data_IF_657041428724
#
_entry.id   IF_657041428724
#
_cell.length_a   1.000
_cell.length_b   1.000
_cell.length_c   1.000
_cell.angle_alpha   90.00
_cell.angle_beta   90.00
_cell.angle_gamma   90.00
#
_symmetry.space_group_name_H-M   'P 1'
#
loop_
_entity.id
_entity.type
_entity.pdbx_description
1 polymer ?
#
# COMPACT_ATOMS: atom_id res chain seq x y z
N UNK A 1 -5.14 -35.07 -1.98
CA UNK A 1 -5.37 -33.99 -1.62
C UNK A 1 -4.82 -32.76 -2.25
N UNK A 2 -5.77 -32.29 -2.72
CA UNK A 2 -5.27 -30.87 -4.10
C UNK A 2 -4.50 -29.76 -3.13
N UNK A 3 -3.38 -29.82 -3.83
CA UNK A 3 -2.35 -29.24 -2.95
C UNK A 3 -3.35 -26.96 -3.24
N UNK A 4 -2.97 -26.79 -1.99
CA UNK A 4 -3.20 -25.58 -1.77
C UNK A 4 -1.83 -24.46 -2.05
N UNK A 5 -1.19 -24.94 -2.81
CA UNK A 5 -0.02 -23.87 -4.13
C UNK A 5 0.56 -25.18 -4.79
N UNK A 6 1.09 -24.09 -5.87
CA UNK A 6 1.52 -24.78 -7.15
C UNK A 6 3.04 -24.82 -6.79
N UNK A 7 3.56 -25.64 -7.00
CA UNK A 7 5.39 -26.07 -6.87
C UNK A 7 5.94 -25.94 -8.18
N UNK A 8 7.02 -24.51 -8.40
CA UNK A 8 7.52 -24.50 -9.34
C UNK A 8 9.14 -24.59 -9.51
N UNK A 9 9.23 -25.82 -8.03
CA UNK A 9 11.25 -26.00 -7.63
C UNK A 9 11.67 -25.42 -7.03
N UNK A 10 11.48 -23.71 -7.50
CA UNK A 10 12.09 -22.92 -6.67
C UNK A 10 10.73 -21.55 -5.87
N UNK A 11 9.96 -21.64 -6.13
CA UNK A 11 9.04 -21.20 -5.70
C UNK A 11 7.72 -21.65 -5.36
N UNK A 12 6.37 -21.53 -4.29
CA UNK A 12 5.49 -21.98 -4.31
C UNK A 12 4.16 -21.03 -3.95
N UNK A 13 3.72 -21.12 -5.24
CA UNK A 13 2.42 -20.22 -5.45
C UNK A 13 1.45 -20.37 -4.77
N UNK A 14 0.86 -19.84 -4.23
CA UNK A 14 -0.50 -19.65 -3.07
C UNK A 14 -1.60 -19.23 -3.68
N UNK A 15 -1.95 -20.41 -4.92
CA UNK A 15 -3.12 -20.59 -5.11
C UNK A 15 -4.50 -20.53 -5.00
N UNK A 16 -4.24 -20.64 -3.60
CA UNK A 16 -5.45 -20.44 -2.86
C UNK A 16 -5.93 -19.23 -1.74
N UNK A 17 -4.64 -18.17 -1.83
CA UNK A 17 -4.56 -17.31 -0.83
C UNK A 17 -5.85 -16.33 -0.75
N UNK A 18 -6.56 -16.14 -2.38
CA UNK A 18 -7.49 -14.71 -2.38
C UNK A 18 -8.92 -15.82 -1.95
N UNK A 19 -8.87 -16.99 -1.76
CA UNK A 19 -10.03 -17.32 -0.82
C UNK A 19 -10.32 -17.61 0.60
N UNK A 20 -8.50 -17.92 0.94
CA UNK A 20 -8.23 -17.85 2.02
C UNK A 20 -8.29 -16.62 2.96
N UNK A 21 -7.54 -15.47 2.24
CA UNK A 21 -7.17 -14.20 2.73
C UNK A 21 -8.18 -12.89 2.34
N UNK A 22 -9.03 -13.12 1.28
CA UNK A 22 -9.36 -12.07 0.60
C UNK A 22 -9.32 -11.37 -0.45
N UNK A 23 -7.89 -11.41 -0.94
CA UNK A 23 -6.99 -10.86 -1.43
C UNK A 23 -5.72 -11.89 -2.06
N UNK A 24 -5.22 -11.81 -3.67
CA UNK A 24 -4.50 -11.89 -4.13
C UNK A 24 -3.08 -11.91 -3.84
N UNK A 25 -2.21 -13.20 -4.69
CA UNK A 25 -1.10 -12.90 -4.49
C UNK A 25 0.02 -11.78 -4.43
N UNK A 26 1.11 -11.12 -3.60
CA UNK A 26 1.58 -10.28 -4.49
C UNK A 26 3.09 -10.19 -4.58
N UNK A 27 3.80 -10.19 -5.82
CA UNK A 27 5.11 -10.28 -5.87
C UNK A 27 6.44 -8.89 -5.21
N UNK A 28 6.90 -9.76 -4.06
CA UNK A 28 7.99 -8.84 -3.65
C UNK A 28 8.99 -9.19 -4.76
N UNK A 29 9.54 -8.13 -5.48
CA UNK A 29 10.11 -7.89 -6.62
C UNK A 29 11.98 -7.68 -6.51
N UNK A 30 12.34 -7.11 -4.99
CA UNK A 30 13.06 -6.85 -4.62
C UNK A 30 13.96 -8.17 -4.05
N UNK A 31 15.23 -8.22 -5.36
CA UNK A 31 16.47 -9.52 -4.77
C UNK A 31 15.63 -10.64 -5.37
N UNK A 32 14.84 -10.86 -6.32
CA UNK A 32 14.59 -11.99 -7.62
C UNK A 32 15.32 -11.85 -8.35
N UNK A 33 15.92 -12.82 -9.22
CA UNK A 33 16.31 -13.00 -10.14
C UNK A 33 15.53 -12.96 -11.38
N UNK A 34 15.93 -12.41 -12.50
CA UNK A 34 15.36 -12.17 -13.97
C UNK A 34 14.22 -13.67 -14.24
N UNK A 35 15.11 -15.04 -14.09
CA UNK A 35 14.06 -16.24 -14.34
C UNK A 35 12.79 -16.07 -13.42
N UNK A 36 13.40 -15.87 -12.22
CA UNK A 36 11.83 -16.25 -10.90
C UNK A 36 11.52 -15.48 -11.42
N UNK A 37 11.69 -13.85 -11.23
CA UNK A 37 10.54 -13.13 -11.84
C UNK A 37 9.40 -13.62 -12.90
N UNK A 38 10.36 -13.04 -13.71
CA UNK A 38 9.51 -14.06 -15.17
C UNK A 38 8.61 -15.15 -15.28
N UNK A 39 8.93 -16.22 -14.89
CA UNK A 39 8.26 -17.04 -14.25
C UNK A 39 7.53 -17.17 -13.31
N UNK A 40 7.56 -16.48 -12.46
CA UNK A 40 5.99 -15.77 -11.13
C UNK A 40 5.21 -15.10 -12.28
N UNK A 41 5.65 -14.15 -13.06
CA UNK A 41 4.48 -13.14 -13.53
C UNK A 41 3.62 -14.08 -14.42
N UNK A 42 4.33 -14.62 -15.23
CA UNK A 42 3.51 -15.22 -16.01
C UNK A 42 2.68 -16.58 -15.74
N UNK A 43 2.80 -17.10 -14.59
CA UNK A 43 2.15 -18.60 -13.61
C UNK A 43 0.75 -17.43 -13.22
N UNK A 44 1.25 -15.99 -12.10
CA UNK A 44 0.17 -15.56 -12.10
C UNK A 44 -0.97 -14.98 -13.01
N UNK A 45 -0.76 -14.45 -14.33
CA UNK A 45 -1.32 -14.13 -14.93
C UNK A 45 -2.22 -14.83 -15.85
N UNK A 46 -1.35 -16.27 -15.69
CA UNK A 46 -2.10 -17.78 -16.37
C UNK A 46 -3.18 -18.03 -14.88
N UNK A 47 -2.99 -18.00 -13.72
CA UNK A 47 -3.96 -18.64 -13.00
C UNK A 47 -5.28 -17.51 -12.46
N UNK A 48 -4.82 -16.08 -12.35
CA UNK A 48 -5.49 -14.95 -12.42
C UNK A 48 -5.87 -14.06 -13.08
N UNK A 49 -5.47 -13.95 -14.49
CA UNK A 49 -5.57 -12.92 -15.15
C UNK A 49 -4.93 -11.59 -14.70
N UNK A 50 -4.21 -11.55 -14.01
CA UNK A 50 -3.55 -10.20 -13.41
C UNK A 50 -2.12 -10.29 -12.67
N UNK A 51 -1.15 -9.93 -12.43
CA UNK A 51 -0.38 -9.78 -11.00
C UNK A 51 -0.03 -8.38 -10.95
N UNK A 52 0.48 -8.21 -9.77
CA UNK A 52 1.25 -7.24 -9.39
C UNK A 52 2.44 -7.37 -8.72
N UNK A 53 3.14 -6.47 -8.65
CA UNK A 53 4.48 -6.26 -7.64
C UNK A 53 5.03 -5.15 -7.04
N UNK A 54 5.38 -5.19 -5.64
CA UNK A 54 6.12 -4.27 -5.16
C UNK A 54 7.21 -3.91 -5.35
N UNK A 55 8.10 -2.71 -5.27
CA UNK A 55 9.48 -2.74 -5.37
C UNK A 55 10.49 -3.28 -6.41
N UNK A 56 9.95 -3.06 -7.93
CA UNK A 56 10.48 -3.70 -8.86
C UNK A 56 10.91 -2.41 -9.29
N UNK A 57 12.32 -2.79 -10.36
CA UNK A 57 13.20 -2.11 -11.32
C UNK A 57 12.84 -1.68 -12.26
N UNK A 58 13.23 -0.66 -12.74
CA UNK A 58 12.93 -0.34 -14.39
C UNK A 58 13.39 -1.60 -15.05
N UNK A 59 14.64 -2.32 -14.88
CA UNK A 59 15.40 -3.45 -15.55
C UNK A 59 14.36 -4.57 -15.52
N UNK A 60 13.34 -4.78 -14.08
CA UNK A 60 12.79 -5.81 -14.11
C UNK A 60 11.05 -5.50 -14.94
N UNK A 61 10.57 -4.39 -15.03
CA UNK A 61 9.95 -4.47 -15.91
C UNK A 61 10.27 -4.25 -17.35
N UNK A 62 11.07 -3.56 -17.87
CA UNK A 62 11.91 -4.14 -19.13
C UNK A 62 11.72 -5.78 -19.93
N UNK A 63 11.94 -6.18 -18.91
CA UNK A 63 11.86 -7.84 -18.72
C UNK A 63 10.39 -8.40 -18.90
N UNK A 64 9.46 -8.19 -17.90
CA UNK A 64 8.12 -8.36 -18.02
C UNK A 64 7.33 -8.15 -19.24
N UNK A 65 7.51 -6.65 -19.55
CA UNK A 65 7.11 -6.40 -20.68
C UNK A 65 7.43 -6.90 -21.87
N UNK A 66 8.64 -7.58 -22.04
CA UNK A 66 8.87 -8.27 -23.35
C UNK A 66 8.10 -9.90 -23.68
N UNK A 67 7.87 -10.77 -22.35
CA UNK A 67 7.05 -11.62 -22.17
C UNK A 67 5.46 -11.20 -21.68
N UNK A 68 4.77 -10.01 -21.27
CA UNK A 68 3.80 -9.65 -20.74
C UNK A 68 3.39 -8.59 -21.56
N UNK A 69 3.10 -8.30 -22.89
CA UNK A 69 2.82 -6.94 -23.59
C UNK A 69 1.78 -5.79 -22.65
N UNK A 70 1.06 -6.41 -22.02
CA UNK A 70 -0.08 -5.55 -21.15
C UNK A 70 0.80 -5.13 -19.66
N UNK A 71 1.96 -5.24 -19.15
CA UNK A 71 2.69 -5.41 -17.39
C UNK A 71 2.70 -3.27 -18.00
N UNK A 72 2.72 -2.50 -17.03
CA UNK A 72 2.74 -1.43 -16.86
C UNK A 72 3.69 -1.44 -15.46
N UNK A 73 4.32 0.01 -15.63
CA UNK A 73 5.25 0.30 -14.45
C UNK A 73 5.01 1.83 -14.15
N UNK A 74 4.97 1.83 -12.79
CA UNK A 74 4.91 2.54 -12.14
C UNK A 74 6.34 3.06 -11.40
N UNK A 75 7.36 4.00 -12.01
CA UNK A 75 8.32 4.19 -11.24
C UNK A 75 8.41 5.30 -10.15
N UNK A 76 7.72 5.51 -10.03
CA UNK A 76 7.45 6.62 -8.20
C UNK A 76 7.04 5.80 -7.26
N UNK A 77 6.03 4.84 -7.07
CA UNK A 77 5.79 3.77 -6.17
C UNK A 77 6.44 2.11 -6.59
N UNK A 78 7.36 2.24 -7.41
CA UNK A 78 8.30 0.94 -8.04
C UNK A 78 6.87 -0.18 -8.10
N UNK A 79 5.85 0.56 -8.88
CA UNK A 79 5.01 -0.33 -9.12
C UNK A 79 5.19 -1.54 -10.21
N UNK A 80 5.44 -3.21 -10.57
CA UNK A 80 4.98 -3.58 -11.80
C UNK A 80 3.62 -4.46 -11.76
N UNK A 81 2.91 -4.14 -12.12
CA UNK A 81 1.44 -4.79 -12.57
C UNK A 81 0.81 -5.12 -14.30
N UNK A 82 0.80 -5.82 -14.29
CA UNK A 82 -0.31 -6.76 -15.28
C UNK A 82 -1.84 -6.53 -14.80
N UNK A 83 -2.44 -5.79 -15.38
CA UNK A 83 -3.48 -5.30 -15.32
C UNK A 83 -4.93 -6.35 -15.24
N UNK A 84 -5.84 -6.60 -14.66
CA UNK A 84 -6.98 -7.55 -15.23
C UNK A 84 -7.72 -6.62 -16.21
N UNK A 85 -8.15 -7.80 -16.91
CA UNK A 85 -8.73 -7.54 -18.14
C UNK A 85 -9.85 -6.67 -18.22
N UNK A 86 -10.56 -7.07 -16.74
CA UNK A 86 -11.72 -6.09 -16.42
C UNK A 86 -11.99 -5.55 -15.12
N UNK A 87 -12.17 -4.09 -15.39
CA UNK A 87 -11.63 -3.13 -14.47
C UNK A 87 -11.99 -3.56 -13.27
N UNK A 88 -11.18 -3.33 -11.99
CA UNK A 88 -11.62 -3.16 -10.42
C UNK A 88 -12.30 -2.28 -9.89
N UNK A 89 -13.40 -2.43 -9.12
CA UNK A 89 -14.67 -1.87 -8.52
C UNK A 89 -13.57 -1.39 -7.54
N UNK A 90 -13.70 0.06 -7.37
CA UNK A 90 -13.44 0.86 -6.29
C UNK A 90 -14.49 1.27 -5.18
N UNK A 91 -14.14 0.98 -4.23
CA UNK A 91 -15.29 1.16 -3.31
C UNK A 91 -15.01 2.14 -1.43
N UNK A 92 -15.33 2.33 -1.14
CA UNK A 92 -15.39 3.10 -0.02
C UNK A 92 -14.43 4.47 0.12
N UNK A 93 -13.83 4.73 0.70
CA UNK A 93 -12.42 5.85 0.67
C UNK A 93 -11.73 5.40 1.44
N UNK A 94 -10.22 5.42 0.84
CA UNK A 94 -9.19 5.37 1.79
C UNK A 94 -8.04 7.48 1.32
N UNK A 95 -8.36 7.99 2.46
CA UNK A 95 -7.42 8.70 2.60
C UNK A 95 -5.54 7.93 2.34
N UNK A 96 -4.60 8.49 1.35
CA UNK A 96 -3.43 8.43 1.91
C UNK A 96 -2.51 9.76 1.92
N UNK A 97 -2.20 10.07 2.92
CA UNK A 97 -1.13 11.52 2.99
C UNK A 97 0.18 11.44 3.13
N UNK A 98 0.91 12.24 2.71
CA UNK A 98 2.69 12.21 3.02
C UNK A 98 2.85 13.77 3.58
N UNK A 99 3.93 13.50 4.80
CA UNK A 99 4.31 14.64 5.10
C UNK A 99 5.36 15.31 4.11
N UNK A 100 5.84 15.56 3.27
CA UNK A 100 7.30 15.54 2.28
C UNK A 100 6.51 14.90 1.00
N UNK A 101 7.31 15.70 0.35
CA UNK A 101 7.16 15.01 -1.71
C UNK A 101 8.52 13.62 -1.04
N UNK A 102 9.42 13.43 -0.39
CA UNK A 102 10.19 12.79 -0.80
C UNK A 102 9.58 11.23 0.06
N UNK A 103 8.43 11.43 0.83
CA UNK A 103 7.68 10.96 1.41
C UNK A 103 6.63 9.78 0.44
N UNK A 104 6.07 10.54 -0.90
CA UNK A 104 5.36 9.84 -2.50
C UNK A 104 5.76 8.31 -2.51
N UNK A 105 7.20 8.16 -2.86
CA UNK A 105 7.27 6.63 -2.79
C UNK A 105 6.47 5.49 -2.48
N UNK A 106 6.57 5.52 -0.75
CA UNK A 106 6.18 4.54 -0.18
C UNK A 106 4.55 5.14 0.08
N UNK A 107 3.88 6.45 -0.20
CA UNK A 107 2.73 6.37 -0.46
C UNK A 107 1.85 6.05 -1.41
N UNK A 108 2.36 5.92 -2.58
CA UNK A 108 2.43 5.25 -3.85
C UNK A 108 2.24 4.09 -4.28
N UNK A 109 3.32 3.19 -2.70
CA UNK A 109 2.86 2.03 -2.86
C UNK A 109 1.84 1.32 -2.49
N UNK A 110 1.65 2.21 -1.14
CA UNK A 110 0.49 1.93 -0.09
C UNK A 110 -0.97 2.30 -1.15
N UNK A 111 -1.52 3.27 -2.05
CA UNK A 111 -1.99 4.19 -2.92
C UNK A 111 -2.71 2.64 -3.76
N UNK A 112 -1.28 2.17 -4.48
CA UNK A 112 -1.70 1.38 -5.67
C UNK A 112 -2.16 0.13 -5.07
N UNK A 113 -1.23 -0.48 -3.65
CA UNK A 113 -2.13 -1.55 -3.63
C UNK A 113 -3.37 -1.39 -2.81
N UNK A 114 -3.77 -0.65 -2.41
CA UNK A 114 -4.94 -0.25 -1.78
C UNK A 114 -5.89 0.01 -3.53
N UNK A 115 -5.78 0.12 -4.20
CA UNK A 115 -6.56 0.16 -5.10
C UNK A 115 -6.71 -0.76 -6.30
N UNK A 116 -5.02 -1.74 -6.06
CA UNK A 116 -5.73 -2.60 -6.96
C UNK A 116 -6.52 -3.56 -5.78
N UNK A 117 -6.41 -3.98 -4.86
CA UNK A 117 -7.42 -5.08 -4.13
C UNK A 117 -8.50 -3.60 -3.71
N UNK A 118 -9.27 -2.65 -4.76
CA UNK A 118 -10.58 -2.61 -5.07
C UNK A 118 -11.06 -1.94 -3.50
N UNK A 119 -9.99 -1.01 -3.02
CA UNK A 119 -9.90 0.55 -2.28
C UNK A 119 -9.93 1.63 -3.14
N UNK A 120 -11.03 2.83 -3.08
CA UNK A 120 -11.40 3.60 -3.72
C UNK A 120 -9.95 4.44 -2.83
N UNK A 121 -9.03 5.65 -3.55
CA UNK A 121 -7.55 6.35 -2.78
C UNK A 121 -8.06 7.64 -3.38
N UNK A 122 -8.08 8.42 -2.36
CA UNK A 122 -7.78 9.47 -2.36
C UNK A 122 -6.58 10.27 -1.70
N UNK A 123 -5.27 10.85 -2.49
CA UNK A 123 -3.82 10.90 -2.61
C UNK A 123 -3.78 12.27 -1.99
N UNK A 124 -3.69 13.13 -0.41
CA UNK A 124 -3.67 14.42 -0.22
C UNK A 124 -1.72 14.69 0.73
N UNK A 125 -1.12 15.29 -0.81
CA UNK A 125 0.44 14.72 -0.46
C UNK A 125 0.84 16.16 -0.31
N UNK A 126 1.94 16.17 0.87
CA UNK A 126 2.91 17.50 1.48
C UNK A 126 1.94 18.07 2.08
N UNK A 127 1.28 17.37 3.12
CA UNK A 127 0.25 17.68 4.32
C UNK A 127 1.27 18.19 5.45
N UNK A 128 2.95 17.84 5.37
CA UNK A 128 3.33 17.95 6.99
C UNK A 128 3.20 18.91 7.53
N UNK A 129 3.57 18.76 9.10
CA UNK A 129 3.20 20.06 10.31
C UNK A 129 4.39 21.11 10.27
N UNK A 130 5.43 20.92 9.39
CA UNK A 130 6.24 22.06 9.22
C UNK A 130 4.65 23.54 8.83
N UNK A 131 3.96 23.05 7.92
CA UNK A 131 3.31 23.62 7.58
C UNK A 131 1.89 23.13 8.20
N UNK A 132 1.47 23.35 8.69
CA UNK A 132 0.39 22.74 10.13
C UNK A 132 -0.64 23.06 8.84
N UNK A 133 -0.95 24.72 8.55
CA UNK A 133 -1.98 25.20 7.46
C UNK A 133 -2.50 24.12 6.46
N UNK A 134 -1.54 23.54 5.45
CA UNK A 134 -1.90 22.57 4.64
C UNK A 134 -2.60 21.40 4.99
N UNK A 135 -2.13 20.74 6.25
CA UNK A 135 -3.15 19.58 6.75
C UNK A 135 -4.36 19.93 7.10
N UNK A 136 -4.23 20.98 8.10
CA UNK A 136 -5.60 22.18 8.81
C UNK A 136 -6.50 22.22 7.20
N UNK A 137 -6.28 22.65 6.05
CA UNK A 137 -7.35 22.91 5.00
C UNK A 137 -7.81 21.61 4.17
N UNK A 138 -7.04 20.27 4.77
CA UNK A 138 -7.59 18.91 4.11
C UNK A 138 -8.66 18.26 5.25
N UNK A 139 -8.47 18.48 6.65
CA UNK A 139 -9.03 17.74 7.15
C UNK A 139 -10.44 17.47 6.89
N UNK A 140 -11.58 18.15 6.37
CA UNK A 140 -13.03 17.79 6.01
C UNK A 140 -12.79 16.55 5.23
N UNK A 141 -11.80 16.75 4.38
CA UNK A 141 -11.99 15.49 3.23
C UNK A 141 -11.51 14.42 3.72
N UNK A 142 -10.41 14.33 4.76
CA UNK A 142 -9.50 12.95 5.07
C UNK A 142 -10.60 12.40 6.15
N UNK A 143 -11.66 12.89 6.96
CA UNK A 143 -12.57 12.78 7.43
C UNK A 143 -13.57 11.43 6.76
N UNK A 144 -13.42 12.12 5.70
CA UNK A 144 -14.81 11.31 5.03
C UNK A 144 -14.61 9.97 5.03
N UNK A 145 -13.51 9.67 4.90
CA UNK A 145 -12.28 8.17 4.48
C UNK A 145 -13.20 7.17 5.80
N UNK A 146 -13.07 5.95 5.19
CA UNK A 146 -12.93 4.48 5.91
C UNK A 146 -12.11 4.59 7.19
N UNK A 147 -10.28 4.94 6.67
CA UNK A 147 -9.22 4.78 7.01
C UNK A 147 -7.77 5.60 6.08
N UNK A 148 -7.44 6.39 6.76
CA UNK A 148 -6.43 7.16 6.78
C UNK A 148 -4.87 6.06 6.72
N UNK A 149 -4.22 6.20 5.49
CA UNK A 149 -2.98 5.78 5.72
C UNK A 149 -2.07 7.16 5.71
N UNK A 150 -0.72 7.31 6.98
CA UNK A 150 -0.09 8.40 7.34
C UNK A 150 1.39 7.92 6.78
N UNK A 151 1.75 8.43 5.77
CA UNK A 151 3.11 8.17 5.75
C UNK A 151 4.13 9.36 5.83
N UNK A 152 4.77 9.43 6.60
CA UNK A 152 6.15 10.29 7.24
C UNK A 152 7.71 9.63 7.86
N UNK A 153 8.61 10.62 7.06
CA UNK A 153 9.91 10.06 7.59
C UNK A 153 10.16 10.93 8.40
N UNK A 154 11.82 11.38 8.82
CA UNK A 154 12.14 12.27 9.81
C UNK A 154 11.93 11.90 11.35
N UNK A 155 11.15 12.94 12.23
CA UNK A 155 10.80 12.87 13.43
C UNK A 155 9.13 12.06 13.39
N UNK A 156 8.61 11.85 11.99
CA UNK A 156 6.88 11.21 12.17
C UNK A 156 5.80 11.74 12.79
N UNK A 157 6.28 12.89 12.95
CA UNK A 157 5.05 14.17 14.09
C UNK A 157 3.37 13.55 12.98
N UNK A 158 3.51 13.51 11.63
CA UNK A 158 2.37 13.97 11.42
C UNK A 158 1.03 12.90 11.96
N UNK A 159 1.98 11.40 11.88
CA UNK A 159 0.77 10.69 12.45
C UNK A 159 0.03 11.08 13.95
N UNK A 160 1.13 11.78 14.81
CA UNK A 160 0.09 12.15 15.83
C UNK A 160 -0.59 12.94 16.02
N UNK A 161 -0.15 14.02 15.26
CA UNK A 161 -1.11 15.67 15.05
C UNK A 161 -2.59 14.98 14.27
N UNK A 162 -1.90 14.33 13.32
CA UNK A 162 -3.62 13.57 12.11
C UNK A 162 -4.71 12.57 13.29
N UNK A 163 -3.85 11.89 14.31
CA UNK A 163 -4.43 10.90 15.17
C UNK A 163 -5.76 12.40 16.23
N UNK A 164 -4.71 13.73 16.28
CA UNK A 164 -5.56 14.78 17.09
C UNK A 164 -6.82 15.26 16.38
N UNK A 165 -6.84 15.38 15.00
CA UNK A 165 -7.74 15.54 14.21
C UNK A 165 -9.10 14.80 13.64
N UNK A 166 -8.63 13.80 13.51
CA UNK A 166 -9.70 12.71 13.01
C UNK A 166 -9.92 11.46 14.04
N UNK A 167 -11.32 11.03 13.52
CA UNK A 167 -12.14 9.89 14.53
C UNK A 167 -11.99 8.34 13.79
N UNK A 168 -10.92 8.78 12.40
CA UNK A 168 -10.83 7.25 11.26
C UNK A 168 -9.61 7.07 12.55
N UNK A 169 -9.23 5.48 12.07
CA UNK A 169 -8.22 4.70 11.82
C UNK A 169 -7.20 5.42 10.91
N UNK A 170 -6.47 5.40 12.24
CA UNK A 170 -4.75 5.56 11.04
C UNK A 170 -3.93 4.06 10.93
N UNK A 171 -3.21 4.40 9.98
CA UNK A 171 -2.20 3.31 9.71
C UNK A 171 -0.70 4.42 9.30
N UNK A 172 -0.11 4.08 10.70
CA UNK A 172 0.59 5.17 10.30
C UNK A 172 2.17 4.35 9.76
N UNK A 173 2.38 4.85 8.60
CA UNK A 173 3.72 4.52 7.65
C UNK A 173 5.36 4.92 8.32
N UNK A 174 6.00 4.88 8.70
CA UNK A 174 7.48 5.07 9.01
C UNK A 174 8.51 5.46 7.53
N UNK A 175 8.86 6.17 7.10
CA UNK A 175 9.81 6.24 5.94
C UNK A 175 11.07 6.57 6.14
N UNK A 176 11.93 6.01 5.90
CA UNK A 176 13.63 6.13 5.55
C UNK A 176 14.27 7.52 5.34
N UNK A 177 13.35 8.08 4.92
CA UNK A 177 13.30 9.74 4.23
C UNK A 177 13.70 10.46 5.65
N UNK A 178 15.34 10.91 5.55
CA UNK A 178 15.65 11.86 6.91
C UNK A 178 17.32 11.57 6.60
N UNK A 179 17.83 12.59 7.98
CA UNK A 179 19.17 12.18 8.02
C UNK A 179 19.53 12.22 9.07
N UNK A 180 21.12 12.03 9.72
CA UNK A 180 21.48 12.34 10.79
C UNK A 180 20.85 11.71 11.90
N UNK A 181 20.66 12.05 12.96
CA UNK A 181 19.32 10.95 14.01
C UNK A 181 18.24 10.42 13.64
N UNK A 182 17.96 10.60 12.56
CA UNK A 182 16.73 9.58 11.67
C UNK A 182 17.02 8.33 12.03
N UNK A 183 18.23 7.88 11.68
CA UNK A 183 18.69 6.45 11.80
C UNK A 183 17.61 6.07 10.31
N UNK A 184 17.73 6.11 9.31
CA UNK A 184 16.93 5.58 8.73
C UNK A 184 15.04 4.88 8.76
N UNK A 185 14.73 5.82 9.38
CA UNK A 185 13.42 5.65 9.80
C UNK A 185 13.00 5.29 11.00
N UNK A 186 13.99 5.04 11.72
CA UNK A 186 13.98 4.42 13.16
C UNK A 186 13.03 5.60 14.24
N UNK A 187 13.55 7.21 14.22
CA UNK A 187 13.41 7.95 14.53
C UNK A 187 11.67 8.42 14.60
N UNK A 188 11.12 8.28 13.06
CA UNK A 188 9.93 8.07 12.97
C UNK A 188 9.32 7.07 13.32
N UNK A 189 9.73 5.86 12.83
CA UNK A 189 9.01 4.37 13.63
C UNK A 189 8.51 4.69 15.32
N UNK A 190 10.10 5.09 16.25
CA UNK A 190 9.39 5.04 17.14
C UNK A 190 8.67 6.52 17.99
N UNK A 191 8.24 7.18 17.21
CA UNK A 191 7.71 8.27 17.57
C UNK A 191 6.14 8.15 17.42
N UNK A 192 6.10 7.37 16.26
CA UNK A 192 4.24 6.74 15.73
C UNK A 192 3.87 5.45 16.52
N UNK A 193 5.28 4.66 17.40
CA UNK A 193 4.44 3.98 18.13
C UNK A 193 4.65 4.60 19.42
N UNK A 194 5.55 5.15 19.96
CA UNK A 194 4.97 6.36 21.72
C UNK A 194 4.30 7.29 21.60
N UNK A 195 3.27 7.31 20.40
CA UNK A 195 2.43 8.56 19.90
C UNK A 195 1.48 8.26 21.08
N UNK A 196 0.92 9.62 21.83
CA UNK A 196 0.10 9.74 22.48
C UNK A 196 -1.51 9.54 22.20
N UNK A 197 -1.65 9.66 20.64
CA UNK A 197 -2.54 10.48 20.11
C UNK A 197 -3.35 8.19 20.39
N UNK A 198 -4.53 8.49 20.54
CA UNK A 198 -5.55 7.34 20.12
C UNK A 198 -5.70 6.42 18.54
N UNK A 199 -5.72 5.66 18.37
CA UNK A 199 -6.09 5.26 16.83
C UNK A 199 -5.46 5.04 16.10
N UNK A 200 -4.00 4.93 16.08
CA UNK A 200 -2.76 4.88 15.12
C UNK A 200 -2.29 3.52 15.32
N UNK A 201 -2.17 2.72 14.44
CA UNK A 201 -1.50 1.74 14.18
C UNK A 201 -0.44 1.42 13.56
N UNK A 202 0.83 1.03 13.83
CA UNK A 202 1.81 1.47 12.91
C UNK A 202 2.56 0.02 12.30
N UNK A 203 2.82 0.55 11.04
CA UNK A 203 3.24 -0.88 10.09
C UNK A 203 5.01 -0.39 9.76
N UNK A 204 5.91 -1.35 9.59
CA UNK A 204 7.25 -1.16 9.56
C UNK A 204 7.55 -0.18 8.20
N UNK A 205 8.81 0.25 8.42
CA UNK A 205 9.47 1.08 8.05
C UNK A 205 9.45 0.77 6.47
N UNK A 206 9.07 2.06 5.47
CA UNK A 206 8.47 2.02 4.30
C UNK A 206 7.53 0.96 3.71
N UNK A 207 7.07 0.33 4.70
CA UNK A 207 5.88 -0.33 4.42
C UNK A 207 4.52 -0.45 3.41
N UNK A 208 4.76 0.73 2.86
CA UNK A 208 3.85 1.10 1.89
C UNK A 208 2.69 -0.13 1.96
N UNK A 209 3.27 -1.25 0.99
CA UNK A 209 1.99 -2.10 1.01
C UNK A 209 1.52 -2.52 1.46
N UNK A 210 1.81 -2.98 3.29
CA UNK A 210 1.22 -3.85 4.41
C UNK A 210 0.49 -2.34 4.89
N UNK A 211 0.48 -1.66 4.82
CA UNK A 211 -0.49 0.01 5.17
C UNK A 211 -1.88 -0.37 3.95
N UNK A 212 -1.10 -0.53 2.84
CA UNK A 212 -2.48 -0.21 1.64
C UNK A 212 -3.06 -1.60 1.95
N UNK A 213 -2.63 -2.95 2.64
CA UNK A 213 -3.85 -3.74 2.73
C UNK A 213 -4.38 -4.12 3.64
N UNK A 214 -3.56 -3.57 5.16
CA UNK A 214 -4.36 -3.37 6.94
C UNK A 214 -5.96 -2.12 6.13
N UNK A 215 -5.54 -1.26 5.33
CA UNK A 215 -6.69 -0.07 5.11
C UNK A 215 -7.08 -0.18 4.02
N UNK A 216 -7.33 -1.35 2.99
CA UNK A 216 -8.04 -1.74 2.38
C UNK A 216 -8.87 -3.14 3.35
N UNK A 217 -8.56 -3.74 4.04
CA UNK A 217 -9.40 -4.65 5.12
C UNK A 217 -10.29 -3.62 5.89
N UNK A 218 -10.20 -2.89 6.82
CA UNK A 218 -10.85 -1.51 7.23
C UNK A 218 -12.08 -1.36 5.99
N UNK A 219 -11.24 -0.53 4.90
CA UNK A 219 -12.38 0.10 3.91
C UNK A 219 -13.62 -1.21 3.60
N UNK A 220 -13.24 -2.44 3.18
CA UNK A 220 -14.24 -3.20 3.10
C UNK A 220 -14.34 -3.23 4.55
N UNK A 221 -14.85 -3.81 5.43
CA UNK A 221 -15.47 -4.10 7.01
C UNK A 221 -16.38 -3.06 7.04
N UNK A 222 -15.74 -1.61 6.61
CA UNK A 222 -16.98 -1.02 6.73
C UNK A 222 -17.82 -0.69 5.66
N UNK A 223 -17.40 -0.79 4.64
CA UNK A 223 -18.64 -1.13 3.17
C UNK A 223 -19.74 -2.01 3.44
N UNK A 224 -19.14 -3.26 3.83
CA UNK A 224 -20.07 -4.50 4.05
C UNK A 224 -20.87 -4.05 5.52
N UNK A 225 -20.86 -3.40 6.33
CA UNK A 225 -21.43 -3.18 7.36
C UNK A 225 -22.30 -2.11 7.21
N UNK A 226 -21.90 -1.52 6.45
CA UNK A 226 -23.21 -0.19 5.59
C UNK A 226 -24.58 -0.83 4.91
N UNK A 227 -23.62 -1.82 3.92
CA UNK A 227 -24.78 -2.46 3.17
C UNK A 227 -25.73 -3.88 3.73
N UNK A 228 -25.31 -3.81 4.80
CA UNK A 228 -26.26 -4.78 5.92
C UNK A 228 -27.26 -3.61 6.37
N UNK A 229 -27.42 -2.28 7.10
CA UNK A 229 -28.15 -1.39 7.10
C UNK A 229 -28.87 -1.29 6.25
N UNK A 230 -28.60 -0.91 5.40
CA UNK A 230 -29.86 -0.46 4.15
C UNK A 230 -30.64 -1.60 3.40
N UNK A 231 -30.37 -2.55 3.72
CA UNK A 231 -31.38 -4.21 3.56
C UNK A 231 -32.35 -4.59 5.10
#
# INVERSE_FOLDING_TARGET
MKHEYEEMGFAKIDTERKRRTGFPEVVFCEGKTDEFLASIYKKMVEDEGSAFGTRATEHQYQLIKKILPAAEYDKVGRILKVPPKEAIEQEGLIAVCTAGTADVPVAEEAAQTAEYFGGKVERIYDVGVSGIHRLLSKTEAIQKANCVICVAGMEGALASVMGGLVANPIIAVPTSVGYGASFHGLSALLTMINSCANGISVVNIDNGYGAGYIATQINRLTVRGNRNHDS
#
